data_IF_292826412260
#
_entry.id   IF_292826412260
#
_cell.length_a   1.000
_cell.length_b   1.000
_cell.length_c   1.000
_cell.angle_alpha   90.00
_cell.angle_beta   90.00
_cell.angle_gamma   90.00
#
_symmetry.space_group_name_H-M   'P 1'
#
loop_
_entity.id
_entity.type
_entity.pdbx_description
1 polymer ?
#
# COMPACT_ATOMS: atom_id res chain seq x y z
N UNK A 1 3.65 -6.59 17.37
CA UNK A 1 4.96 -5.94 16.39
C UNK A 1 4.81 -4.43 17.24
N UNK A 2 5.54 -3.38 16.94
CA UNK A 2 5.15 -2.24 17.33
C UNK A 2 5.70 -1.45 15.93
N UNK A 3 4.46 -0.65 15.67
CA UNK A 3 4.82 0.18 14.65
C UNK A 3 5.21 1.30 14.43
N UNK A 4 6.13 1.95 14.61
CA UNK A 4 7.08 3.17 14.90
C UNK A 4 6.79 3.41 13.63
N UNK A 5 5.97 3.86 12.66
CA UNK A 5 6.17 4.24 11.28
C UNK A 5 4.84 6.07 11.51
N UNK A 6 5.13 6.84 10.73
CA UNK A 6 4.70 8.35 10.52
C UNK A 6 3.63 7.33 9.15
N UNK A 7 2.57 8.54 9.07
CA UNK A 7 1.06 8.40 8.51
C UNK A 7 1.90 7.84 7.20
N UNK A 8 2.90 8.98 6.45
CA UNK A 8 3.17 8.65 4.82
C UNK A 8 3.87 7.52 5.02
N UNK A 9 4.91 7.09 5.60
CA UNK A 9 5.48 5.76 5.59
C UNK A 9 4.89 4.56 5.65
N UNK A 10 3.05 5.04 6.42
CA UNK A 10 2.09 3.60 6.50
C UNK A 10 1.63 3.91 5.18
N UNK A 11 1.12 4.80 4.19
CA UNK A 11 0.23 5.14 3.19
C UNK A 11 1.49 4.91 2.08
N UNK A 12 2.66 5.09 2.30
CA UNK A 12 3.76 4.19 0.99
C UNK A 12 3.78 3.05 0.89
N UNK A 13 3.77 1.62 2.31
CA UNK A 13 3.71 0.54 2.53
C UNK A 13 2.60 0.08 2.17
N UNK A 14 1.32 0.53 2.21
CA UNK A 14 0.34 0.04 1.65
C UNK A 14 0.07 0.35 0.42
N UNK A 15 0.57 1.17 -0.62
CA UNK A 15 0.56 1.53 -2.02
C UNK A 15 1.87 0.62 -2.65
N UNK A 16 2.99 0.04 -2.06
CA UNK A 16 3.86 -0.84 -2.70
C UNK A 16 3.81 -2.33 -1.98
N UNK A 17 2.81 -2.33 -1.59
CA UNK A 17 1.46 -4.00 -0.99
C UNK A 17 1.05 -4.15 -2.10
N UNK A 18 0.22 -3.03 -2.69
CA UNK A 18 -0.86 -3.03 -3.75
C UNK A 18 0.25 -3.67 -5.08
N UNK A 19 0.90 -2.42 -5.40
CA UNK A 19 2.12 -2.15 -6.70
C UNK A 19 2.76 -4.38 -6.52
N UNK A 20 2.90 -4.85 -5.65
CA UNK A 20 3.65 -6.62 -5.17
C UNK A 20 2.28 -7.47 -5.64
N UNK A 21 1.57 -6.90 -5.67
CA UNK A 21 0.11 -7.91 -4.77
C UNK A 21 0.11 -8.97 -6.50
N UNK A 22 0.47 -9.00 -7.37
CA UNK A 22 0.63 -9.87 -8.34
C UNK A 22 1.85 -10.70 -8.65
N UNK A 23 2.78 -10.37 -7.66
CA UNK A 23 3.90 -10.36 -7.77
C UNK A 23 4.78 -10.06 -8.84
N UNK A 24 4.32 -8.81 -10.24
CA UNK A 24 4.97 -7.93 -10.81
C UNK A 24 4.67 -6.45 -10.56
N UNK A 25 5.93 -5.86 -9.75
CA UNK A 25 5.61 -4.41 -9.77
C UNK A 25 6.31 -3.80 -11.20
N UNK A 26 5.38 -3.20 -11.87
CA UNK A 26 5.66 -2.65 -13.22
C UNK A 26 6.09 -1.06 -12.71
N UNK A 27 7.26 -0.37 -13.30
CA UNK A 27 7.79 0.96 -13.46
C UNK A 27 6.56 1.60 -13.65
N UNK A 28 5.63 2.11 -14.18
CA UNK A 28 4.21 2.68 -13.85
C UNK A 28 3.85 3.09 -12.86
N UNK A 29 3.53 2.21 -11.93
CA UNK A 29 3.31 1.45 -10.86
C UNK A 29 4.13 2.14 -9.75
N UNK A 30 5.64 1.55 -9.03
CA UNK A 30 6.70 2.47 -9.24
C UNK A 30 6.55 3.95 -9.31
N UNK A 31 6.72 4.25 -10.69
CA UNK A 31 6.56 5.84 -10.82
C UNK A 31 5.41 6.89 -10.15
N UNK A 32 4.12 6.21 -10.32
CA UNK A 32 3.09 6.33 -9.26
C UNK A 32 3.36 6.94 -7.76
N UNK A 33 3.67 6.06 -7.30
CA UNK A 33 4.27 5.97 -6.13
C UNK A 33 4.70 7.23 -5.76
N UNK A 34 6.42 7.39 -6.13
CA UNK A 34 6.99 8.18 -6.48
C UNK A 34 6.80 9.85 -6.96
N UNK A 35 5.92 9.78 -7.29
CA UNK A 35 5.08 10.97 -7.68
C UNK A 35 4.44 11.42 -6.54
N UNK A 36 3.93 10.47 -5.35
CA UNK A 36 3.51 10.72 -4.22
C UNK A 36 4.29 11.52 -2.85
N UNK A 37 5.39 10.32 -2.88
CA UNK A 37 6.63 10.24 -2.28
C UNK A 37 7.71 10.47 -2.16
N UNK A 38 8.51 11.26 -1.34
CA UNK A 38 10.21 11.06 -1.68
C UNK A 38 10.84 10.28 -1.74
N UNK A 39 11.64 9.94 -3.15
CA UNK A 39 12.38 8.57 -3.33
C UNK A 39 13.28 7.98 -2.01
N UNK A 40 13.55 8.80 -0.94
CA UNK A 40 14.23 8.05 0.33
C UNK A 40 13.36 7.44 0.84
N UNK A 41 12.28 7.72 1.18
CA UNK A 41 10.55 6.97 2.05
C UNK A 41 10.55 6.04 1.23
N UNK A 42 10.41 5.98 -0.17
CA UNK A 42 9.95 4.83 -1.25
C UNK A 42 10.88 3.74 -0.74
N UNK A 43 12.67 3.99 -0.91
CA UNK A 43 13.37 3.22 -0.90
C UNK A 43 13.48 2.30 0.52
N UNK A 44 13.23 3.14 1.53
CA UNK A 44 13.40 2.75 2.52
C UNK A 44 11.96 1.79 2.89
N UNK A 45 10.53 1.87 2.72
CA UNK A 45 10.06 1.14 2.50
C UNK A 45 9.76 -0.11 1.72
N UNK A 46 10.33 0.25 0.81
CA UNK A 46 10.36 -0.75 -0.37
C UNK A 46 11.54 -1.87 -0.11
N UNK A 47 12.36 -1.54 0.70
CA UNK A 47 13.47 -2.63 1.15
C UNK A 47 13.11 -3.31 2.79
N UNK A 48 11.78 -2.81 3.20
CA UNK A 48 10.65 -3.52 4.41
C UNK A 48 9.83 -4.63 3.51
N UNK A 49 9.63 -4.05 2.73
CA UNK A 49 8.26 -4.68 2.66
C UNK A 49 8.74 -5.89 2.03
N UNK A 50 10.07 -6.19 1.17
CA UNK A 50 10.75 -7.20 0.29
C UNK A 50 11.03 -8.25 1.19
N UNK A 51 10.77 -8.14 2.75
CA UNK A 51 11.12 -9.12 3.71
C UNK A 51 9.54 -9.35 4.08
N UNK A 52 8.64 -9.01 3.93
CA UNK A 52 7.24 -9.26 4.36
C UNK A 52 6.61 -10.37 3.24
N UNK A 53 6.48 -11.45 4.15
CA UNK A 53 5.33 -12.15 3.07
C UNK A 53 4.07 -11.03 4.03
N UNK A 54 2.73 -12.16 2.83
CA UNK A 54 1.52 -12.13 2.72
C UNK A 54 0.49 -11.65 3.90
N UNK A 55 1.23 -12.72 5.16
CA UNK A 55 0.23 -12.76 6.25
C UNK A 55 1.38 -11.33 7.07
N UNK A 56 2.40 -11.11 6.82
CA UNK A 56 3.64 -10.16 7.80
C UNK A 56 2.69 -8.71 7.53
N UNK A 57 3.07 -8.67 6.07
CA UNK A 57 2.28 -7.01 5.59
C UNK A 57 0.74 -6.49 6.05
N UNK A 58 -0.07 -7.92 5.83
CA UNK A 58 -1.12 -7.95 6.61
C UNK A 58 -1.63 -7.24 7.97
N UNK A 59 -1.01 -8.33 9.01
CA UNK A 59 -0.77 -8.28 9.87
C UNK A 59 -0.53 -6.45 10.62
N UNK A 60 0.86 -5.88 9.90
CA UNK A 60 1.03 -4.75 9.68
C UNK A 60 0.34 -3.62 9.71
N UNK A 61 -0.49 -3.71 8.17
CA UNK A 61 -1.20 -2.80 8.27
C UNK A 61 -2.54 -3.10 9.19
N UNK A 62 -3.13 -4.10 9.35
CA UNK A 62 -4.17 -3.84 10.28
C UNK A 62 -3.28 -3.55 11.76
N UNK A 63 -2.52 -3.41 12.46
CA UNK A 63 -2.00 -3.25 13.74
C UNK A 63 -1.58 -1.71 13.75
N UNK A 64 -1.08 -1.63 12.46
CA UNK A 64 -1.27 0.51 12.34
C UNK A 64 -2.28 1.13 12.43
N UNK A 65 -3.56 0.19 11.58
CA UNK A 65 -4.76 1.06 11.70
C UNK A 65 -5.62 0.97 12.78
N UNK A 66 -5.28 -0.31 13.82
CA UNK A 66 -5.42 -0.49 15.18
C UNK A 66 -5.29 0.40 16.07
N UNK A 67 -4.44 1.22 15.92
CA UNK A 67 -3.30 1.88 16.89
C UNK A 67 -3.16 3.40 16.24
N UNK A 68 -3.62 3.72 14.95
CA UNK A 68 -3.74 5.13 14.83
C UNK A 68 -5.26 5.45 14.12
N UNK A 69 -6.08 6.28 14.63
CA UNK A 69 -7.01 7.23 14.12
C UNK A 69 -7.17 7.49 12.79
N UNK A 70 -7.45 7.13 11.75
CA UNK A 70 -7.93 7.63 10.57
C UNK A 70 -9.71 8.17 10.31
N UNK A 71 -9.70 8.86 9.68
CA UNK A 71 -10.94 9.58 9.65
C UNK A 71 -11.22 9.06 8.27
N UNK A 72 -12.89 8.94 7.96
CA UNK A 72 -13.30 8.25 6.27
C UNK A 72 -12.81 9.20 5.20
N UNK A 73 -12.90 10.32 5.48
CA UNK A 73 -11.95 10.83 4.27
C UNK A 73 -10.07 10.43 4.14
N UNK A 74 -9.36 10.21 4.89
CA UNK A 74 -8.56 9.47 4.96
C UNK A 74 -8.17 8.38 4.44
N UNK A 75 -9.11 7.50 4.80
CA UNK A 75 -9.66 6.15 4.46
C UNK A 75 -9.70 6.16 2.97
N UNK A 76 -10.41 6.33 2.91
CA UNK A 76 -11.35 6.94 0.91
C UNK A 76 -9.98 7.40 0.05
N UNK A 77 -9.61 8.30 1.08
CA UNK A 77 -8.18 8.70 -0.27
C UNK A 77 -7.30 7.67 -0.19
N UNK A 78 -6.61 7.52 0.58
CA UNK A 78 -5.80 5.60 0.88
C UNK A 78 -6.64 4.46 -0.47
N UNK A 79 -7.87 4.21 -0.11
CA UNK A 79 -8.04 3.28 -1.01
C UNK A 79 -8.39 4.14 -2.85
N UNK A 80 -8.51 5.27 -2.73
CA UNK A 80 -7.99 5.85 -3.87
C UNK A 80 -7.04 5.68 -4.62
N UNK A 81 -6.22 6.14 -3.68
CA UNK A 81 -4.40 5.97 -4.31
C UNK A 81 -4.24 4.47 -4.54
N UNK A 82 -4.46 3.35 -4.06
CA UNK A 82 -4.43 2.18 -3.63
C UNK A 82 -4.70 1.93 -5.05
N UNK A 83 -6.26 2.15 -5.71
CA UNK A 83 -7.00 2.04 -7.00
C UNK A 83 -5.97 2.66 -7.66
N UNK A 84 -5.84 3.95 -8.42
CA UNK A 84 -4.53 4.41 -8.67
C UNK A 84 -2.97 3.97 -9.12
N UNK A 85 -2.67 2.83 -8.03
CA UNK A 85 -1.21 2.29 -8.17
C UNK A 85 -2.06 1.04 -9.92
N UNK A 86 -3.19 -0.06 -9.08
CA UNK A 86 -3.30 -0.53 -10.20
C UNK A 86 -3.87 0.06 -11.52
N UNK A 87 -4.03 0.88 -11.22
CA UNK A 87 -4.41 1.69 -13.20
C UNK A 87 -3.01 2.41 -13.56
N UNK A 88 -2.11 1.98 -12.77
CA UNK A 88 -1.24 3.08 -13.62
C UNK A 88 -0.68 2.15 -14.70
N UNK A 89 -0.81 1.23 -15.24
CA UNK A 89 -0.10 0.50 -16.16
C UNK A 89 -1.30 0.48 -17.10
N UNK A 90 -2.46 0.66 -17.07
CA UNK A 90 -3.31 0.79 -18.03
C UNK A 90 -4.41 -0.17 -18.01
N UNK A 91 -3.98 -1.69 -17.15
CA UNK A 91 -4.85 -2.67 -17.10
C UNK A 91 -5.23 -3.12 -15.63
N UNK A 92 -6.20 -3.99 -14.95
CA UNK A 92 -6.15 -4.38 -14.08
C UNK A 92 -6.38 -5.99 -13.90
N UNK A 93 -5.60 -6.80 -13.31
CA UNK A 93 -5.94 -8.31 -13.12
C UNK A 93 -6.77 -8.86 -12.44
N UNK A 94 -7.22 -9.90 -12.36
CA UNK A 94 -8.32 -10.60 -11.04
C UNK A 94 -7.04 -10.50 -9.61
N UNK A 95 -5.99 -10.81 -9.66
CA UNK A 95 -5.32 -10.94 -8.19
C UNK A 95 -5.32 -9.51 -7.35
N UNK A 96 -4.84 -8.57 -8.74
CA UNK A 96 -5.21 -7.26 -8.27
C UNK A 96 -6.15 -6.52 -7.71
N UNK A 97 -7.68 -6.93 -8.51
CA UNK A 97 -9.34 -6.42 -7.90
C UNK A 97 -9.33 -7.16 -6.44
N UNK A 98 -8.46 -8.45 -6.35
CA UNK A 98 -9.01 -9.53 -4.99
C UNK A 98 -8.55 -8.67 -3.82
N UNK A 99 -6.80 -8.07 -4.37
CA UNK A 99 -5.88 -7.45 -3.00
C UNK A 99 -6.79 -6.51 -3.01
N UNK A 100 -7.41 -5.53 -3.78
CA UNK A 100 -8.08 -4.12 -3.55
C UNK A 100 -9.16 -4.84 -2.64
N UNK A 101 -9.81 -5.72 -3.00
CA UNK A 101 -11.01 -6.03 -1.95
C UNK A 101 -10.83 -6.04 -0.68
N UNK A 102 -10.04 -7.14 -0.20
CA UNK A 102 -9.10 -7.17 0.53
C UNK A 102 -8.80 -6.27 1.58
N UNK A 103 -8.00 -5.32 0.85
CA UNK A 103 -7.32 -4.18 1.77
C UNK A 103 -8.66 -3.17 1.76
N UNK A 104 -9.59 -2.91 0.97
CA UNK A 104 -11.14 -2.04 0.93
C UNK A 104 -11.65 -2.79 2.66
N UNK A 105 -11.50 -3.81 2.53
CA UNK A 105 -12.62 -4.59 3.65
C UNK A 105 -11.68 -4.39 5.05
N UNK A 106 -10.42 -3.85 5.41
CA UNK A 106 -9.81 -3.44 6.42
C UNK A 106 -9.43 -2.26 6.45
N UNK A 107 -9.33 -1.85 5.87
CA UNK A 107 -9.11 -0.05 5.87
C UNK A 107 -10.70 1.07 6.07
N UNK A 108 -11.62 0.42 5.32
CA UNK A 108 -12.86 0.63 5.33
C UNK A 108 -13.83 0.17 6.83
#
# INVERSE_FOLDING_TARGET
MNINWTKEEFQTYVLLYAAQSNYIETESESAYILSKVNESLFNSIHTEIVHDNDYQAMEKIKTYLAENKYTNVEKEQLLKDIKNVFFADGSVDVLERNVFLLLKKIIA
#
